data_IF_503347896547
#
_entry.id   IF_503347896547
#
_cell.length_a   1.000
_cell.length_b   1.000
_cell.length_c   1.000
_cell.angle_alpha   90.00
_cell.angle_beta   90.00
_cell.angle_gamma   90.00
#
_symmetry.space_group_name_H-M   'P 1'
#
loop_
_entity.id
_entity.type
_entity.pdbx_description
1 polymer ?
#
# COMPACT_ATOMS: atom_id res chain seq x y z
N UNK A 1 4.84 7.76 -1.78
CA UNK A 1 6.78 7.91 -2.26
C UNK A 1 7.44 7.55 -0.94
N UNK A 2 7.51 7.80 0.36
CA UNK A 2 8.29 7.15 1.01
C UNK A 2 8.27 5.80 1.16
N UNK A 3 8.38 5.02 1.55
CA UNK A 3 8.40 3.53 1.64
C UNK A 3 8.96 2.99 -0.01
N UNK A 4 8.56 3.34 -1.06
CA UNK A 4 8.84 2.76 -2.21
C UNK A 4 10.05 3.62 -2.19
N UNK A 5 10.60 5.02 -2.48
CA UNK A 5 11.50 5.66 -2.51
C UNK A 5 12.96 5.71 -1.82
N UNK A 6 11.90 4.55 -0.55
CA UNK A 6 13.47 3.82 0.38
C UNK A 6 13.67 2.79 -0.51
N UNK A 7 13.00 1.91 -0.58
CA UNK A 7 13.32 0.94 -1.17
C UNK A 7 14.14 0.86 -2.90
N UNK A 8 13.72 1.64 -3.69
CA UNK A 8 14.35 2.13 -4.81
C UNK A 8 15.75 2.69 -4.51
N UNK A 9 15.80 3.24 -3.50
CA UNK A 9 17.31 4.06 -3.34
C UNK A 9 18.03 2.62 -2.51
N UNK A 10 17.74 2.00 -2.02
CA UNK A 10 18.03 0.48 -1.12
C UNK A 10 18.92 -0.21 -2.67
N UNK A 11 18.06 -0.39 -3.71
CA UNK A 11 18.06 -1.15 -4.66
C UNK A 11 18.85 -0.45 -6.09
N UNK A 12 19.11 0.99 -5.84
CA UNK A 12 20.43 2.00 -7.05
C UNK A 12 21.43 2.00 -5.98
N UNK A 13 21.11 1.56 -4.75
CA UNK A 13 23.11 1.73 -3.92
C UNK A 13 23.37 0.29 -3.60
N UNK A 14 22.73 -0.60 -4.08
CA UNK A 14 23.18 -2.16 -4.10
C UNK A 14 24.08 -2.74 -5.05
N UNK A 15 25.50 -2.88 -4.83
CA UNK A 15 26.65 -3.82 -6.34
C UNK A 15 25.88 -4.91 -6.18
N UNK A 16 25.57 -5.42 -6.97
CA UNK A 16 24.79 -6.14 -7.41
C UNK A 16 25.90 -7.98 -7.33
N UNK A 17 26.96 -7.41 -6.70
CA UNK A 17 27.90 -8.94 -6.70
C UNK A 17 28.32 -9.35 -5.05
N UNK A 18 27.40 -8.25 -3.93
CA UNK A 18 27.39 -9.17 -2.45
C UNK A 18 26.08 -8.88 -2.22
N UNK A 19 25.58 -8.89 -2.66
CA UNK A 19 23.65 -8.97 -2.51
C UNK A 19 23.00 -10.45 -2.70
N UNK A 20 23.39 -11.46 -3.01
CA UNK A 20 23.43 -13.16 -3.43
C UNK A 20 22.95 -13.53 -1.96
N UNK A 21 23.72 -13.05 -0.94
CA UNK A 21 23.28 -13.86 0.47
C UNK A 21 22.44 -13.61 1.54
N UNK A 22 22.27 -12.01 1.56
CA UNK A 22 21.65 -11.32 2.72
C UNK A 22 21.19 -10.05 2.78
N UNK A 23 20.43 -9.96 1.72
CA UNK A 23 19.19 -8.88 1.45
C UNK A 23 17.30 -8.96 1.37
N UNK A 24 16.95 -8.49 2.71
CA UNK A 24 15.78 -8.36 2.66
C UNK A 24 14.47 -7.92 1.87
N UNK A 25 15.27 -7.12 0.45
CA UNK A 25 14.06 -7.22 -0.29
C UNK A 25 13.29 -8.79 -0.94
N UNK A 26 12.91 -9.00 -0.23
CA UNK A 26 11.75 -9.70 -0.76
C UNK A 26 10.69 -9.15 -1.42
N UNK A 27 10.10 -10.36 -2.36
CA UNK A 27 8.64 -9.69 -2.90
C UNK A 27 7.54 -9.14 -2.02
N UNK A 28 7.62 -9.38 -0.78
CA UNK A 28 6.90 -9.01 0.07
C UNK A 28 6.73 -7.60 0.48
N UNK A 29 8.12 -7.13 0.98
CA UNK A 29 8.52 -5.68 1.03
C UNK A 29 8.69 -4.27 -0.27
N UNK A 30 8.48 -5.08 -1.09
CA UNK A 30 8.13 -4.46 -2.33
C UNK A 30 7.09 -3.83 -2.82
N UNK A 31 6.26 -5.32 -2.58
CA UNK A 31 4.30 -5.45 -2.94
C UNK A 31 4.21 -3.85 -2.01
N UNK A 32 4.44 -4.75 -0.61
CA UNK A 32 3.94 -3.40 0.37
C UNK A 32 3.83 -1.96 0.51
N UNK A 33 5.33 -1.43 -0.58
CA UNK A 33 6.07 -0.74 -0.64
C UNK A 33 5.38 -0.05 -1.52
N UNK A 34 4.87 -0.90 -2.76
CA UNK A 34 3.65 -0.74 -3.92
C UNK A 34 2.39 -0.04 -3.66
N UNK A 35 1.65 -0.75 -2.75
CA UNK A 35 0.67 -0.24 -2.06
C UNK A 35 0.54 0.61 -1.29
N UNK A 36 1.60 0.94 -0.28
CA UNK A 36 1.62 2.12 0.78
C UNK A 36 1.67 3.50 -0.19
N UNK A 37 2.77 3.07 -1.28
CA UNK A 37 3.31 4.08 -2.27
C UNK A 37 1.56 4.40 -3.17
N UNK A 38 0.46 3.66 -3.18
CA UNK A 38 -0.41 4.03 -4.25
C UNK A 38 -1.27 5.04 -3.23
N UNK A 39 -1.71 4.45 -2.08
CA UNK A 39 -2.37 5.52 -1.11
C UNK A 39 -1.56 6.48 -0.73
N UNK A 40 -0.38 7.02 -0.64
CA UNK A 40 0.26 8.10 -0.60
C UNK A 40 0.16 9.15 -1.72
N UNK A 41 0.34 8.89 -2.75
CA UNK A 41 0.13 9.20 -3.84
C UNK A 41 -1.59 9.73 -4.47
N UNK A 42 -2.78 8.64 -3.74
CA UNK A 42 -3.89 9.16 -4.04
C UNK A 42 -4.18 10.30 -2.61
N UNK A 43 -3.61 10.41 -1.57
CA UNK A 43 -3.65 11.54 -0.62
C UNK A 43 -3.09 13.20 -1.06
N UNK A 44 -2.52 13.02 -1.72
CA UNK A 44 -1.66 14.08 -2.29
C UNK A 44 -2.00 14.62 -3.28
N UNK A 45 -2.87 13.66 -3.89
CA UNK A 45 -3.74 14.25 -5.41
C UNK A 45 -4.87 14.67 -5.12
N UNK A 46 -5.33 14.16 -3.54
CA UNK A 46 -6.96 14.53 -3.60
C UNK A 46 -6.33 15.71 -2.67
N UNK A 47 -5.73 16.06 -1.72
CA UNK A 47 -5.16 17.23 -1.13
C UNK A 47 -5.54 18.67 -2.20
N UNK A 48 -4.99 18.69 -3.72
CA UNK A 48 -5.31 19.26 -4.86
C UNK A 48 -6.55 20.00 -5.52
N UNK A 49 -6.95 19.26 -4.96
CA UNK A 49 -8.87 19.40 -4.96
C UNK A 49 -9.38 20.81 -5.02
N UNK A 50 -8.59 21.41 -3.72
CA UNK A 50 -9.12 22.47 -3.66
C UNK A 50 -8.55 23.68 -3.59
N UNK A 51 -7.28 23.27 -4.21
CA UNK A 51 -6.14 24.17 -5.20
C UNK A 51 -6.63 24.36 -6.96
N UNK A 52 -7.25 23.87 -7.26
CA UNK A 52 -7.73 23.95 -8.64
C UNK A 52 -7.90 24.97 -9.54
N UNK A 53 -8.73 25.87 -9.06
CA UNK A 53 -9.13 26.83 -9.67
C UNK A 53 -7.82 28.28 -9.19
N UNK A 54 -7.43 28.21 -8.03
CA UNK A 54 -6.33 29.11 -7.84
C UNK A 54 -4.98 28.91 -8.66
N UNK A 55 -4.69 27.42 -8.50
CA UNK A 55 -3.57 26.95 -9.30
C UNK A 55 -3.71 27.23 -10.73
N UNK A 56 -5.08 27.00 -11.50
CA UNK A 56 -5.75 27.84 -12.81
C UNK A 56 -5.47 29.28 -13.24
N UNK A 57 -5.87 29.89 -12.23
CA UNK A 57 -5.36 31.51 -12.65
C UNK A 57 -4.02 31.66 -12.21
N UNK A 58 -3.14 30.92 -11.76
CA UNK A 58 -2.06 31.55 -11.90
C UNK A 58 -0.91 30.75 -13.22
N UNK A 59 -1.69 30.24 -13.71
CA UNK A 59 -0.80 29.56 -14.99
C UNK A 59 -0.18 27.86 -14.44
N UNK A 60 -0.51 26.71 -13.07
CA UNK A 60 0.28 25.75 -12.52
C UNK A 60 -0.44 25.11 -13.66
N UNK A 61 0.88 24.23 -13.90
CA UNK A 61 0.58 23.19 -14.54
C UNK A 61 0.36 21.94 -14.27
N UNK A 62 -0.18 21.82 -12.89
CA UNK A 62 -0.87 20.64 -11.83
C UNK A 62 -1.54 19.52 -12.76
N UNK A 63 -1.15 18.01 -12.64
CA UNK A 63 -2.00 17.23 -12.71
C UNK A 63 -3.72 17.37 -13.27
N UNK A 64 -4.27 17.90 -11.91
CA UNK A 64 -5.54 18.25 -11.88
C UNK A 64 -5.92 19.52 -12.36
N UNK A 65 -5.12 20.38 -12.43
CA UNK A 65 -5.48 21.68 -13.47
C UNK A 65 -5.48 21.14 -14.93
N UNK A 66 -4.83 20.30 -15.23
CA UNK A 66 -5.07 19.78 -16.75
C UNK A 66 -6.41 18.73 -17.17
N UNK A 67 -6.83 17.59 -15.99
CA UNK A 67 -7.88 17.04 -15.71
C UNK A 67 -8.85 17.45 -15.77
N UNK A 68 -9.35 18.95 -15.14
CA UNK A 68 -10.00 19.01 -14.39
C UNK A 68 -10.59 18.36 -13.53
N UNK A 69 -11.66 18.84 -12.41
CA UNK A 69 -12.25 18.02 -11.10
C UNK A 69 -13.27 16.58 -11.65
N UNK A 70 -13.52 16.71 -12.54
CA UNK A 70 -14.36 15.55 -13.03
C UNK A 70 -13.48 14.07 -13.50
N UNK A 71 -12.48 14.49 -14.50
CA UNK A 71 -11.92 13.41 -14.53
C UNK A 71 -10.83 13.31 -13.48
N UNK A 72 -10.50 14.34 -12.66
CA UNK A 72 -10.15 13.74 -11.53
C UNK A 72 -10.56 13.00 -10.13
N UNK A 73 -11.67 13.11 -10.54
CA UNK A 73 -12.77 12.34 -9.55
C UNK A 73 -13.13 10.96 -10.43
N UNK A 74 -12.74 10.62 -11.17
CA UNK A 74 -12.53 9.37 -12.24
C UNK A 74 -11.52 8.94 -11.53
N UNK A 75 -10.19 9.68 -11.81
CA UNK A 75 -8.62 9.25 -11.15
C UNK A 75 -8.81 8.61 -9.83
N UNK A 76 -9.77 9.28 -8.93
CA UNK A 76 -9.72 9.02 -7.35
C UNK A 76 -10.20 7.42 -7.55
N UNK A 77 -11.49 7.43 -8.47
CA UNK A 77 -11.83 6.24 -8.63
C UNK A 77 -11.14 4.88 -9.16
N UNK A 78 -10.70 5.03 -10.24
CA UNK A 78 -9.47 4.06 -10.76
C UNK A 78 -8.62 3.88 -9.70
N UNK A 79 -7.77 4.54 -9.02
CA UNK A 79 -6.66 4.97 -7.39
C UNK A 79 -7.11 3.81 -7.01
N UNK A 80 -8.22 3.72 -6.59
CA UNK A 80 -8.82 3.14 -5.41
C UNK A 80 -8.94 1.82 -6.19
N UNK A 81 -9.89 1.31 -7.08
CA UNK A 81 -9.91 0.67 -7.88
C UNK A 81 -8.62 -0.67 -7.94
N UNK A 82 -7.82 -0.24 -8.23
CA UNK A 82 -6.17 -0.31 -8.62
C UNK A 82 -5.49 -0.87 -7.95
N UNK A 83 -5.59 -0.18 -6.14
CA UNK A 83 -5.18 -0.21 -5.07
C UNK A 83 -5.69 -1.94 -5.13
N UNK A 84 -7.14 -1.96 -5.00
CA UNK A 84 -7.56 -3.38 -4.24
C UNK A 84 -7.57 -4.43 -5.77
N UNK A 85 -7.22 -3.67 -6.89
CA UNK A 85 -7.01 -4.99 -7.88
C UNK A 85 -4.99 -5.77 -7.36
N UNK A 86 -4.38 -4.74 -7.32
CA UNK A 86 -3.01 -4.98 -6.55
C UNK A 86 -3.24 -5.88 -5.57
N UNK A 87 -3.71 -5.70 -4.68
CA UNK A 87 -3.73 -6.53 -3.04
C UNK A 87 -4.07 -7.61 -3.59
N UNK A 88 -4.58 -8.38 -4.61
CA UNK A 88 -5.34 -9.56 -5.24
C UNK A 88 -4.00 -9.63 -5.95
N UNK A 89 -3.65 -8.92 -6.68
CA UNK A 89 -2.39 -9.64 -7.44
C UNK A 89 -1.55 -10.18 -6.87
N UNK A 90 -0.81 -9.61 -5.99
CA UNK A 90 0.39 -9.39 -5.03
C UNK A 90 -0.48 -10.62 -3.81
N UNK A 91 -1.09 -10.99 -3.49
CA UNK A 91 -2.13 -12.20 -2.26
C UNK A 91 -1.73 -13.22 -3.84
N UNK A 92 -2.58 -13.01 -4.80
CA UNK A 92 -1.96 -14.55 -5.61
C UNK A 92 -0.80 -15.13 -6.00
N UNK A 93 -0.06 -13.93 -6.12
CA UNK A 93 1.56 -14.51 -6.45
C UNK A 93 2.21 -14.76 -5.71
N UNK A 94 1.90 -14.78 -4.32
CA UNK A 94 2.77 -15.59 -3.05
C UNK A 94 3.47 -14.86 -2.73
N UNK A 95 3.28 -12.87 -3.55
CA UNK A 95 4.44 -12.07 -2.95
C UNK A 95 4.04 -11.36 -1.40
N UNK A 96 2.62 -11.23 -1.58
CA UNK A 96 1.53 -11.03 0.14
C UNK A 96 1.29 -12.22 0.78
N UNK A 97 1.13 -12.68 1.64
CA UNK A 97 0.23 -13.73 2.60
C UNK A 97 -1.26 -13.16 2.09
N UNK A 98 -1.85 -14.48 2.45
CA UNK A 98 -3.71 -14.64 1.99
C UNK A 98 -4.25 -13.71 3.16
N UNK A 99 -3.71 -13.47 4.61
CA UNK A 99 -3.98 -12.92 5.66
C UNK A 99 -3.90 -11.50 5.61
N UNK A 100 -3.10 -11.11 4.64
CA UNK A 100 -2.56 -9.44 4.41
C UNK A 100 -4.04 -9.33 3.44
N UNK A 101 -4.75 -10.04 2.28
CA UNK A 101 -5.80 -9.93 1.55
C UNK A 101 -6.87 -9.64 2.51
N UNK A 102 -7.27 -10.43 3.68
CA UNK A 102 -8.56 -10.75 3.99
C UNK A 102 -8.58 -9.48 5.19
N UNK A 103 -7.32 -8.94 5.84
CA UNK A 103 -7.48 -8.00 6.74
C UNK A 103 -7.63 -6.31 5.94
N UNK A 104 -6.64 -6.25 4.75
CA UNK A 104 -6.87 -5.58 3.64
C UNK A 104 -7.97 -4.97 3.22
N UNK A 105 -8.77 -6.00 2.80
CA UNK A 105 -10.30 -6.09 2.34
C UNK A 105 -11.10 -5.50 3.36
N UNK A 106 -11.11 -5.37 4.77
CA UNK A 106 -11.93 -4.90 5.65
C UNK A 106 -11.67 -3.42 5.44
N UNK A 107 -11.06 -2.95 4.76
CA UNK A 107 -10.87 -1.52 4.29
C UNK A 107 -11.54 -1.00 2.96
N UNK A 108 -12.15 -1.95 2.61
CA UNK A 108 -12.97 -1.86 1.07
C UNK A 108 -13.95 -0.88 1.24
N UNK A 109 -15.27 -0.90 2.62
CA UNK A 109 -15.99 0.43 2.75
C UNK A 109 -15.20 1.64 2.86
N UNK A 110 -13.92 1.88 3.64
CA UNK A 110 -13.37 3.13 3.89
C UNK A 110 -13.03 3.77 2.62
N UNK A 111 -12.64 2.69 1.76
CA UNK A 111 -12.37 3.02 0.06
C UNK A 111 -13.51 3.34 -0.81
N UNK A 112 -14.44 2.94 -0.81
CA UNK A 112 -15.46 3.00 -1.20
C UNK A 112 -15.89 4.40 -1.24
N UNK A 113 -15.94 4.79 0.81
CA UNK A 113 -16.59 6.24 1.25
C UNK A 113 -15.65 7.20 0.26
N UNK A 114 -14.32 7.21 0.19
CA UNK A 114 -13.29 7.96 -0.63
C UNK A 114 -13.98 8.22 -2.19
N UNK A 115 -14.77 7.23 -2.39
CA UNK A 115 -15.04 7.55 -3.84
C UNK A 115 -15.56 8.31 -4.07
N UNK A 116 -16.77 7.85 -3.13
CA UNK A 116 -18.38 8.66 -3.21
C UNK A 116 -18.29 10.21 -2.58
N UNK A 117 -17.18 9.96 -1.72
CA UNK A 117 -17.45 11.89 -1.13
C UNK A 117 -16.85 12.27 -2.30
N UNK A 118 -15.70 12.40 -2.92
CA UNK A 118 -15.35 12.59 -4.06
C UNK A 118 -15.85 12.77 -5.26
N UNK A 119 -16.52 11.81 -6.02
CA UNK A 119 -17.74 11.86 -6.74
C UNK A 119 -18.82 12.56 -6.72
N UNK A 120 -19.50 12.82 -5.44
CA UNK A 120 -20.31 13.74 -5.15
C UNK A 120 -19.85 15.49 -4.84
N UNK A 121 -18.53 15.56 -4.47
CA UNK A 121 -18.26 17.08 -4.09
C UNK A 121 -17.31 17.41 -4.79
N UNK A 122 -16.85 17.04 -5.98
CA UNK A 122 -15.79 17.75 -6.72
C UNK A 122 -15.80 18.68 -7.42
N UNK A 123 -17.20 19.05 -7.52
CA UNK A 123 -17.70 20.44 -7.65
C UNK A 123 -17.85 21.76 -6.50
N UNK A 124 -18.02 20.84 -4.83
CA UNK A 124 -18.14 21.65 -4.06
C UNK A 124 -16.95 22.30 -3.61
N UNK A 125 -16.30 23.02 -3.50
CA UNK A 125 -14.91 23.76 -2.90
C UNK A 125 -14.78 23.57 -1.62
N UNK A 126 -16.23 23.91 -1.10
CA UNK A 126 -16.25 24.27 0.66
C UNK A 126 -16.44 23.05 1.28
N UNK A 127 -16.63 21.43 0.13
CA UNK A 127 -16.55 19.99 1.36
C UNK A 127 -15.02 19.32 0.67
N UNK A 128 -14.97 19.51 -0.53
CA UNK A 128 -13.70 18.90 -1.26
C UNK A 128 -12.47 18.91 -0.80
N UNK A 129 -12.44 20.13 0.25
CA UNK A 129 -11.14 20.19 1.30
C UNK A 129 -10.90 18.72 2.03
N UNK A 130 -11.91 18.26 2.49
CA UNK A 130 -12.05 17.18 3.36
C UNK A 130 -11.80 15.52 2.56
N UNK A 131 -11.34 15.73 1.42
CA UNK A 131 -11.05 14.62 0.43
C UNK A 131 -9.57 13.83 1.17
N UNK A 132 -9.36 14.80 1.43
CA UNK A 132 -7.70 14.08 1.87
C UNK A 132 -7.53 13.47 2.77
N UNK A 133 -8.92 14.36 4.08
CA UNK A 133 -8.58 13.72 5.22
C UNK A 133 -9.22 12.05 4.93
N UNK A 134 -10.36 11.82 4.33
CA UNK A 134 -10.52 10.61 3.90
C UNK A 134 -9.45 9.68 3.62
N UNK A 135 -8.77 9.81 2.22
CA UNK A 135 -7.63 9.28 1.70
C UNK A 135 -6.83 9.00 3.05
N UNK A 136 -6.39 9.94 3.63
CA UNK A 136 -5.07 9.69 5.35
C UNK A 136 -5.94 8.28 5.88
N UNK A 137 -7.67 8.45 6.09
CA UNK A 137 -7.79 7.52 6.86
C UNK A 137 -8.07 6.23 6.27
N UNK A 138 -7.86 5.80 4.98
CA UNK A 138 -7.85 4.84 4.37
C UNK A 138 -6.51 4.15 4.39
N UNK A 139 -5.66 5.59 4.65
CA UNK A 139 -4.24 5.02 4.03
C UNK A 139 -3.46 4.27 5.63
N UNK A 140 -4.09 4.97 6.54
CA UNK A 140 -4.00 4.53 7.76
C UNK A 140 -4.05 3.54 8.39
N UNK A 141 -5.74 3.23 7.99
CA UNK A 141 -6.37 1.83 8.35
C UNK A 141 -6.13 0.86 7.02
N UNK A 142 -5.36 1.27 6.15
CA UNK A 142 -4.88 -0.06 5.06
C UNK A 142 -3.32 -0.18 5.30
N UNK A 143 -3.19 0.42 6.06
CA UNK A 143 -1.25 0.45 6.86
C UNK A 143 -1.54 0.01 7.44
N UNK A 144 -2.12 -0.41 8.38
CA UNK A 144 -2.27 -0.95 9.57
C UNK A 144 -2.78 -2.78 9.49
N UNK A 145 -3.96 -2.56 8.79
CA UNK A 145 -4.34 -3.84 8.21
C UNK A 145 -3.53 -4.54 7.72
N UNK A 146 -2.43 -4.11 6.92
CA UNK A 146 -1.73 -4.34 6.22
C UNK A 146 -0.23 -5.03 7.24
N UNK A 147 0.08 -4.16 8.26
CA UNK A 147 0.69 -4.25 9.05
C UNK A 147 0.77 -5.58 9.84
N UNK A 148 -0.81 -5.87 10.24
CA UNK A 148 -1.60 -6.96 11.39
C UNK A 148 -1.51 -8.17 10.23
N UNK A 149 -1.53 -8.13 9.23
CA UNK A 149 -1.33 -9.11 7.67
C UNK A 149 -0.51 -9.71 7.78
N UNK A 150 0.71 -8.93 7.94
CA UNK A 150 2.22 -9.40 8.08
C UNK A 150 2.67 -10.08 9.10
N UNK A 151 1.88 -9.58 10.27
CA UNK A 151 2.65 -9.70 11.54
C UNK A 151 2.25 -11.62 12.04
N UNK A 152 0.75 -11.95 11.14
CA UNK A 152 0.38 -13.11 11.34
C UNK A 152 1.46 -14.44 10.62
N UNK A 153 1.99 -13.52 9.68
CA UNK A 153 3.10 -14.41 8.62
C UNK A 153 3.98 -14.77 9.57
N UNK A 154 3.80 -14.13 10.49
CA UNK A 154 5.66 -13.65 11.36
C UNK A 154 5.45 -15.00 12.16
N UNK A 155 4.44 -14.83 13.11
CA UNK A 155 4.10 -15.92 14.01
C UNK A 155 3.89 -16.89 13.25
N UNK A 156 3.25 -17.48 12.30
CA UNK A 156 2.94 -19.00 12.03
C UNK A 156 4.81 -19.21 11.38
N UNK A 157 5.31 -18.72 10.78
CA UNK A 157 7.10 -18.77 10.44
C UNK A 157 7.45 -19.07 11.62
N UNK A 158 7.56 -18.23 12.46
CA UNK A 158 8.24 -18.89 13.86
C UNK A 158 7.62 -20.06 14.64
N UNK A 159 6.66 -20.29 14.44
CA UNK A 159 6.26 -21.57 15.17
C UNK A 159 6.35 -22.58 14.02
N UNK A 160 6.46 -22.24 12.47
CA UNK A 160 6.83 -23.22 12.11
C UNK A 160 8.52 -23.87 11.77
N UNK A 161 9.05 -22.72 12.11
CA UNK A 161 10.68 -22.76 12.32
C UNK A 161 11.24 -23.00 13.46
N UNK A 162 10.59 -22.77 14.55
CA UNK A 162 10.70 -23.47 16.29
C UNK A 162 10.23 -25.08 15.81
N UNK A 163 9.43 -25.88 15.32
CA UNK A 163 8.62 -26.70 15.01
C UNK A 163 9.61 -28.08 14.50
N UNK A 164 10.32 -27.54 13.31
CA UNK A 164 11.45 -27.88 12.46
C UNK A 164 12.85 -28.13 13.72
N UNK A 165 13.18 -27.31 13.90
CA UNK A 165 14.42 -27.30 15.22
C UNK A 165 14.11 -28.14 16.37
N UNK A 166 12.65 -28.61 16.62
CA UNK A 166 13.01 -29.47 17.93
C UNK A 166 12.53 -30.30 16.92
N UNK A 167 12.08 -31.09 16.05
CA UNK A 167 12.25 -32.14 15.13
C UNK A 167 13.53 -32.70 14.94
N UNK A 168 14.31 -31.80 14.43
CA UNK A 168 15.72 -31.96 14.32
C UNK A 168 17.00 -32.64 16.02
N UNK A 169 16.41 -31.39 16.92
CA UNK A 169 16.61 -32.01 18.22
C UNK A 169 16.44 -33.34 18.58
N UNK A 170 15.48 -34.31 18.51
CA UNK A 170 14.75 -35.34 18.50
C UNK A 170 15.35 -36.19 17.64
N UNK A 171 15.54 -36.11 16.61
CA UNK A 171 16.15 -36.82 15.15
C UNK A 171 17.20 -36.83 15.65
N UNK A 172 18.40 -36.35 16.44
CA UNK A 172 19.34 -36.20 16.55
C UNK A 172 19.92 -36.98 17.54
N UNK A 173 19.17 -36.97 18.59
CA UNK A 173 19.28 -37.48 20.42
C UNK A 173 18.87 -39.05 20.28
N UNK A 174 18.31 -39.55 18.97
CA UNK A 174 17.48 -41.06 18.86
C UNK A 174 18.79 -41.92 17.88
N UNK A 175 19.92 -41.60 17.78
CA UNK A 175 21.15 -42.16 17.31
C UNK A 175 22.30 -42.74 18.22
N UNK A 176 22.06 -42.58 19.31
CA UNK A 176 22.87 -42.49 20.36
C UNK A 176 22.72 -43.36 21.93
N UNK A 177 21.81 -44.23 21.36
CA UNK A 177 21.99 -45.21 22.21
C UNK A 177 22.40 -47.29 21.63
#
# INVERSE_FOLDING_TARGET
FGPFATTAFYLVHGSASSMANHFPLSGTVLSASILVGFTTSLILFCSHFHQVDGDKEVGKLSPLVRLGTERGAEVVKVTVLMLYALLVAFGLSKTLPLTCIFVCALTLPVGNLVVRFVQENHRDKNKIFMAKYFCVRLHALFGAALAFGLSGLLHACISKRTAYRINQKWSGDGYAA
#
